data_IF_005302511550
#
_entry.id   IF_005302511550
#
_cell.length_a   1.000
_cell.length_b   1.000
_cell.length_c   1.000
_cell.angle_alpha   90.00
_cell.angle_beta   90.00
_cell.angle_gamma   90.00
#
_symmetry.space_group_name_H-M   'P 1'
#
loop_
_entity.id
_entity.type
_entity.pdbx_description
1 polymer ?
#
# COMPACT_ATOMS: atom_id res chain seq x y z
N UNK A 1 -3.20 -6.91 -10.11
CA UNK A 1 -1.93 -5.86 -10.87
C UNK A 1 -2.01 -6.70 -12.09
N UNK A 2 -3.14 -7.41 -12.54
CA UNK A 2 -3.15 -8.24 -13.57
C UNK A 2 -3.78 -7.11 -15.13
N UNK A 3 -3.82 -6.55 -14.81
CA UNK A 3 -4.46 -5.32 -15.99
C UNK A 3 -3.72 -4.25 -16.13
N UNK A 4 -2.40 -4.69 -16.54
CA UNK A 4 -1.31 -3.49 -17.33
C UNK A 4 -1.37 -2.43 -17.88
N UNK A 5 -1.13 -1.61 -17.79
CA UNK A 5 -1.14 -0.17 -18.59
C UNK A 5 -1.02 1.18 -17.99
N UNK A 6 -0.46 1.24 -16.55
CA UNK A 6 -0.83 2.72 -15.35
C UNK A 6 0.37 3.34 -16.02
N UNK A 7 1.49 2.88 -16.65
CA UNK A 7 2.81 3.90 -17.24
C UNK A 7 2.08 4.55 -18.35
N UNK A 8 1.47 5.16 -18.16
CA UNK A 8 0.58 6.11 -19.48
C UNK A 8 -0.13 7.46 -18.37
N UNK A 9 -0.12 8.15 -19.24
CA UNK A 9 -1.04 9.69 -18.98
C UNK A 9 -2.26 8.93 -18.75
N UNK A 10 -3.01 8.37 -19.52
CA UNK A 10 -4.17 7.56 -19.42
C UNK A 10 -4.37 6.37 -19.64
N UNK A 11 -5.06 5.24 -18.34
CA UNK A 11 -5.21 3.98 -18.46
C UNK A 11 -6.97 3.73 -18.65
N UNK A 12 -6.93 2.58 -18.47
CA UNK A 12 -8.82 2.49 -18.49
C UNK A 12 -8.74 1.38 -17.48
N UNK A 13 -9.76 1.25 -16.14
CA UNK A 13 -9.43 0.79 -15.14
C UNK A 13 -10.92 0.45 -14.71
N UNK A 14 -11.74 -0.78 -14.34
CA UNK A 14 -12.63 -0.59 -13.74
C UNK A 14 -13.03 -0.17 -12.38
N UNK A 15 -14.00 0.73 -12.39
CA UNK A 15 -14.39 1.92 -11.67
C UNK A 15 -14.72 1.39 -10.16
N UNK A 16 -14.80 0.11 -10.09
CA UNK A 16 -14.34 -0.51 -8.54
C UNK A 16 -13.20 -0.22 -7.97
N UNK A 17 -12.16 -0.60 -8.82
CA UNK A 17 -10.58 -0.59 -8.90
C UNK A 17 -10.09 1.06 -8.30
N UNK A 18 -11.27 1.76 -8.05
CA UNK A 18 -10.31 3.29 -7.66
C UNK A 18 -10.76 3.69 -6.84
N UNK A 19 -10.25 4.71 -5.79
CA UNK A 19 -10.55 5.25 -4.46
C UNK A 19 -10.11 6.79 -5.15
N UNK A 20 -10.45 7.56 -4.69
CA UNK A 20 -10.61 9.11 -4.64
C UNK A 20 -9.33 9.60 -3.52
N UNK A 21 -8.22 9.99 -3.75
CA UNK A 21 -7.77 10.49 -2.29
C UNK A 21 -7.97 11.69 -2.51
N UNK A 22 -7.58 12.35 -1.21
CA UNK A 22 -7.85 13.84 -0.48
C UNK A 22 -6.82 14.91 -1.84
N UNK A 23 -7.15 16.09 -2.14
CA UNK A 23 -5.93 16.67 -2.92
C UNK A 23 -4.78 17.13 -2.04
N UNK A 24 -4.99 17.32 -0.78
CA UNK A 24 -4.06 17.41 0.01
C UNK A 24 -3.03 16.63 0.01
N UNK A 25 -2.46 15.07 -0.80
CA UNK A 25 -2.20 14.66 -0.98
C UNK A 25 -1.25 14.20 -1.76
N UNK A 26 0.69 14.59 -2.19
CA UNK A 26 1.22 14.85 -2.91
C UNK A 26 1.52 13.26 -4.20
N UNK A 27 1.16 13.33 -5.34
CA UNK A 27 1.20 12.07 -5.86
C UNK A 27 2.65 11.14 -5.92
N UNK A 28 3.97 12.28 -5.49
CA UNK A 28 5.29 11.29 -5.33
C UNK A 28 5.28 10.37 -4.21
N UNK A 29 4.68 10.93 -3.07
CA UNK A 29 4.37 9.82 -1.69
C UNK A 29 3.20 9.13 -2.03
N UNK A 30 2.03 9.13 -2.44
CA UNK A 30 0.61 8.51 -2.62
C UNK A 30 0.94 7.40 -3.32
N UNK A 31 1.65 7.48 -4.80
CA UNK A 31 2.09 6.08 -5.27
C UNK A 31 2.22 4.79 -5.20
N UNK A 32 3.15 4.77 -3.87
CA UNK A 32 3.26 3.49 -3.32
C UNK A 32 1.81 2.96 -2.44
N UNK A 33 0.79 3.97 -1.98
CA UNK A 33 -0.22 3.38 -1.57
C UNK A 33 -0.88 2.38 -1.70
N UNK A 34 -0.91 2.48 -2.75
CA UNK A 34 -1.82 0.76 -4.04
C UNK A 34 -0.84 -1.21 -3.48
N UNK A 35 0.08 -0.59 -3.48
CA UNK A 35 1.01 -1.81 -3.28
C UNK A 35 1.45 -1.81 -2.05
N UNK A 36 2.82 -1.36 -1.98
CA UNK A 36 3.65 -1.46 -0.83
C UNK A 36 3.10 -1.34 0.51
N UNK A 37 2.25 0.38 0.55
CA UNK A 37 1.70 0.49 1.62
C UNK A 37 0.46 -0.67 2.09
N UNK A 38 -0.41 -0.80 1.31
CA UNK A 38 -1.36 -1.82 2.02
C UNK A 38 -1.47 -3.03 2.20
N UNK A 39 -0.18 -3.50 1.15
CA UNK A 39 0.56 -5.02 1.20
C UNK A 39 1.32 -5.05 3.14
N UNK A 40 1.61 -4.28 3.13
CA UNK A 40 1.71 -4.05 4.55
C UNK A 40 0.82 -3.83 5.78
N UNK A 41 0.29 -2.81 5.24
CA UNK A 41 -1.59 -3.00 6.25
C UNK A 41 -1.83 -4.47 6.11
N UNK A 42 -1.93 -4.63 5.04
CA UNK A 42 -2.86 -5.79 5.48
C UNK A 42 -1.86 -7.59 5.85
N UNK A 43 -1.23 -7.32 5.73
CA UNK A 43 0.13 -8.11 6.58
C UNK A 43 -0.04 -8.24 8.15
N UNK A 44 -0.15 -6.86 8.87
CA UNK A 44 -0.27 -7.03 10.02
C UNK A 44 -1.27 -6.89 10.48
N UNK A 45 -2.33 -5.98 9.77
CA UNK A 45 -4.25 -5.97 10.45
C UNK A 45 -4.51 -7.18 10.15
N UNK A 46 -4.53 -7.82 9.01
CA UNK A 46 -5.24 -8.81 8.36
C UNK A 46 -4.59 -10.12 8.54
N UNK A 47 -3.83 -10.76 7.98
CA UNK A 47 -2.71 -11.78 8.17
C UNK A 47 -2.03 -12.17 9.78
N UNK A 48 -1.70 -10.79 10.08
CA UNK A 48 -1.23 -11.32 11.42
C UNK A 48 -2.36 -10.77 12.46
N UNK A 49 -2.94 -10.24 12.33
CA UNK A 49 -3.99 -9.68 13.29
C UNK A 49 -3.07 -9.08 14.18
N UNK A 50 -2.11 -8.17 13.88
CA UNK A 50 -1.35 -7.36 14.93
C UNK A 50 -2.59 -6.34 15.97
N UNK A 51 -2.39 -6.03 17.02
CA UNK A 51 -3.11 -4.96 17.81
C UNK A 51 -2.40 -4.11 18.48
N UNK A 52 -3.04 -2.89 18.65
CA UNK A 52 -2.44 -1.79 19.24
C UNK A 52 -1.46 -2.42 20.87
N UNK A 53 -0.26 -2.14 21.03
CA UNK A 53 0.52 -2.97 22.14
C UNK A 53 1.23 -3.77 21.89
N UNK A 54 0.76 -4.29 20.92
CA UNK A 54 1.79 -5.72 20.26
C UNK A 54 3.47 -5.46 20.21
N UNK A 55 3.91 -6.49 20.05
CA UNK A 55 5.89 -6.38 19.47
C UNK A 55 5.31 -7.20 18.76
N UNK A 56 6.11 -6.83 17.18
CA UNK A 56 6.39 -7.17 16.33
C UNK A 56 8.00 -7.41 15.50
N UNK A 57 8.39 -8.23 14.82
CA UNK A 57 9.51 -8.17 14.38
C UNK A 57 9.89 -8.38 12.60
N UNK A 58 10.02 -7.48 12.43
CA UNK A 58 10.01 -7.06 10.32
C UNK A 58 11.52 -7.90 10.22
N UNK A 59 11.34 -8.77 9.52
CA UNK A 59 12.51 -8.91 8.87
C UNK A 59 12.41 -8.97 7.38
N UNK A 60 13.56 -8.36 6.55
CA UNK A 60 13.78 -7.44 5.70
C UNK A 60 13.29 -6.11 5.88
N UNK A 61 14.09 -5.21 5.08
CA UNK A 61 13.66 -3.79 5.04
C UNK A 61 13.36 -3.46 3.54
N UNK A 62 12.89 -4.08 2.72
CA UNK A 62 12.70 -3.70 1.30
C UNK A 62 11.73 -2.73 1.22
N UNK A 63 10.78 -2.78 0.11
CA UNK A 63 9.79 -2.12 0.55
C UNK A 63 8.43 -2.08 0.81
N UNK A 64 8.22 -3.19 1.14
CA UNK A 64 6.91 -3.90 2.05
C UNK A 64 7.52 -4.07 3.44
N UNK A 65 8.67 -4.28 3.58
CA UNK A 65 9.53 -4.72 4.94
C UNK A 65 9.47 -3.45 5.90
N UNK A 66 10.09 -2.33 5.32
CA UNK A 66 10.03 -0.91 5.68
C UNK A 66 8.67 -0.42 5.99
N UNK A 67 7.96 -0.36 5.22
CA UNK A 67 6.52 0.05 5.36
C UNK A 67 5.52 -0.85 6.77
N UNK A 68 5.88 -1.63 7.15
CA UNK A 68 5.58 -3.06 7.92
C UNK A 68 6.12 -2.22 9.34
N UNK A 69 7.44 -1.95 9.21
CA UNK A 69 8.21 -1.45 10.34
C UNK A 69 7.30 -0.02 10.90
N UNK A 70 7.04 0.95 9.96
CA UNK A 70 6.64 2.42 9.89
C UNK A 70 5.14 2.22 10.49
N UNK A 71 4.35 1.36 10.16
CA UNK A 71 3.16 0.65 10.57
C UNK A 71 2.25 1.02 12.52
#
# INVERSE_FOLDING_TARGET
>A
MYSMGGLAEYCVVPANALAVLPDSLPYTESAILGCAVFTAYGALRHAAEMRAGDSVAVIGVGGVGSRSADA
#
